data_IF_247963760270
#
_entry.id   IF_247963760270
#
_cell.length_a   1.000
_cell.length_b   1.000
_cell.length_c   1.000
_cell.angle_alpha   90.00
_cell.angle_beta   90.00
_cell.angle_gamma   90.00
#
_symmetry.space_group_name_H-M   'P 1'
#
loop_
_entity.id
_entity.type
_entity.pdbx_description
1 polymer ?
#
# COMPACT_ATOMS: atom_id res chain seq x y z
N UNK A 1 -19.72 -5.86 15.50
CA UNK A 1 -18.78 -4.28 15.66
C UNK A 1 -17.47 -4.61 15.14
N UNK A 2 -17.46 -3.87 13.73
CA UNK A 2 -16.75 -3.70 12.48
C UNK A 2 -15.12 -2.81 13.44
N UNK A 3 -14.40 -3.27 13.55
CA UNK A 3 -12.77 -2.44 14.82
C UNK A 3 -12.40 -1.74 13.37
N UNK A 4 -12.75 -0.29 13.37
CA UNK A 4 -12.69 0.74 12.93
C UNK A 4 -10.89 0.72 12.72
N UNK A 5 -10.26 0.08 11.48
CA UNK A 5 -8.67 -0.02 11.11
C UNK A 5 -8.62 1.38 11.45
N UNK A 6 -8.11 2.06 12.05
CA UNK A 6 -7.35 3.53 12.05
C UNK A 6 -5.62 3.29 11.69
N UNK A 7 -5.34 3.80 10.29
CA UNK A 7 -3.93 3.64 10.13
C UNK A 7 -3.34 4.41 10.94
N UNK A 8 -2.30 4.31 11.82
CA UNK A 8 -1.41 4.68 12.19
C UNK A 8 -0.78 5.74 11.60
N UNK A 9 -0.32 7.04 12.43
CA UNK A 9 -0.06 8.52 12.05
C UNK A 9 1.18 8.27 10.48
N UNK A 10 2.04 7.13 11.02
CA UNK A 10 3.18 7.09 9.59
C UNK A 10 2.35 6.07 8.43
N UNK A 11 1.67 5.36 8.90
CA UNK A 11 0.91 4.41 7.72
C UNK A 11 0.20 5.40 6.85
N UNK A 12 -0.67 6.43 7.35
CA UNK A 12 -1.58 7.52 6.87
C UNK A 12 -0.49 8.62 6.05
N UNK A 13 0.42 8.81 6.70
CA UNK A 13 1.69 9.61 6.15
C UNK A 13 1.73 9.19 4.08
N UNK A 14 2.33 7.97 4.68
CA UNK A 14 2.93 7.20 3.34
C UNK A 14 1.32 7.13 2.51
N UNK A 15 0.21 6.93 2.89
CA UNK A 15 -1.05 6.35 2.10
C UNK A 15 -1.51 7.76 1.00
N UNK A 16 -1.05 8.49 2.24
CA UNK A 16 -1.87 9.89 1.65
C UNK A 16 -0.69 10.58 0.85
N UNK A 17 0.56 10.85 0.78
CA UNK A 17 1.45 11.36 0.08
C UNK A 17 1.73 9.96 -1.45
N UNK A 18 1.66 8.89 -1.33
CA UNK A 18 1.74 8.35 -1.98
C UNK A 18 0.18 8.24 -3.09
N UNK A 19 -0.88 8.98 -2.77
CA UNK A 19 -2.17 9.17 -3.30
C UNK A 19 -1.77 10.49 -3.80
N UNK A 20 -1.61 11.80 -3.03
CA UNK A 20 -0.68 12.92 -3.84
C UNK A 20 -0.20 12.58 -5.14
N UNK A 21 0.96 11.67 -5.19
CA UNK A 21 1.65 11.47 -6.40
C UNK A 21 0.86 10.53 -7.34
N UNK A 22 -0.70 10.56 -7.10
CA UNK A 22 -1.27 9.33 -8.40
C UNK A 22 -0.19 7.98 -8.40
N UNK A 23 0.24 7.75 -7.60
CA UNK A 23 0.74 6.30 -7.62
C UNK A 23 0.40 4.99 -6.50
N UNK A 24 -0.49 4.47 -7.07
CA UNK A 24 -1.01 3.15 -6.70
C UNK A 24 -0.16 2.05 -6.30
N UNK A 25 0.84 1.98 -7.40
CA UNK A 25 2.33 1.02 -7.13
C UNK A 25 3.82 2.14 -7.24
N UNK A 26 4.28 1.07 -5.58
CA UNK A 26 5.90 1.82 -4.89
C UNK A 26 6.63 0.47 -5.06
N UNK A 27 7.75 1.12 -4.81
CA UNK A 27 8.87 0.39 -4.21
C UNK A 27 9.50 1.07 -2.78
N UNK A 28 9.99 -0.15 -2.41
CA UNK A 28 10.71 0.55 -0.79
C UNK A 28 11.76 1.69 -0.75
N UNK A 29 12.21 1.63 -2.00
CA UNK A 29 12.55 3.07 -1.71
C UNK A 29 12.41 4.48 -1.74
N UNK A 30 10.97 4.38 -2.80
CA UNK A 30 10.07 4.96 -2.31
C UNK A 30 9.61 5.31 -1.19
N UNK A 31 8.87 4.63 -0.73
CA UNK A 31 9.03 4.52 0.87
C UNK A 31 9.84 5.04 1.93
N UNK A 32 11.11 4.91 2.19
CA UNK A 32 12.24 5.48 2.46
C UNK A 32 12.26 6.41 2.20
N UNK A 33 12.01 7.31 1.09
CA UNK A 33 12.43 9.04 0.91
C UNK A 33 11.17 9.42 1.34
N UNK A 34 9.64 8.90 1.07
CA UNK A 34 8.52 9.88 1.68
C UNK A 34 8.69 10.14 3.04
N UNK A 35 9.00 9.21 3.71
CA UNK A 35 9.16 8.66 5.39
C UNK A 35 10.36 9.22 6.27
N UNK A 36 11.54 8.99 5.22
CA UNK A 36 13.21 9.57 5.93
C UNK A 36 13.64 8.41 7.01
N UNK A 37 12.88 7.23 6.55
CA UNK A 37 13.33 6.32 7.91
C UNK A 37 14.39 5.24 7.32
N UNK A 38 14.73 4.37 7.77
CA UNK A 38 15.80 3.54 7.85
C UNK A 38 15.08 2.00 7.09
N UNK A 39 16.05 1.82 5.90
CA UNK A 39 15.16 0.59 5.08
C UNK A 39 14.76 -0.73 6.13
N UNK A 40 15.41 -1.28 7.29
CA UNK A 40 14.38 -2.17 8.10
C UNK A 40 13.52 -1.54 8.98
N UNK A 41 13.22 -0.37 9.15
CA UNK A 41 11.91 0.45 9.76
C UNK A 41 11.06 0.44 8.64
N UNK A 42 11.32 0.44 7.11
CA UNK A 42 10.08 0.29 6.17
C UNK A 42 9.67 -0.97 6.26
N UNK A 43 10.68 -2.07 5.79
CA UNK A 43 10.29 -3.70 5.70
C UNK A 43 9.41 -3.53 7.20
N UNK A 44 9.76 -3.55 8.34
CA UNK A 44 8.63 -3.70 8.84
C UNK A 44 7.29 -3.42 9.24
N UNK A 45 7.25 -1.67 8.85
CA UNK A 45 6.03 -1.07 8.22
C UNK A 45 5.01 -1.76 6.87
N UNK A 46 5.91 -1.92 6.26
CA UNK A 46 5.07 -2.39 5.00
C UNK A 46 4.40 -3.95 5.21
N UNK A 47 5.18 -4.80 6.07
CA UNK A 47 4.87 -6.18 6.82
C UNK A 47 3.94 -5.93 7.21
N UNK A 48 3.76 -4.93 8.47
CA UNK A 48 2.32 -4.54 9.18
C UNK A 48 1.09 -4.25 7.73
N UNK A 49 1.13 -3.14 6.96
CA UNK A 49 0.20 -3.31 6.00
C UNK A 49 -0.02 -3.96 5.47
N UNK A 50 0.70 -5.05 4.30
CA UNK A 50 0.61 -5.90 4.01
C UNK A 50 -0.34 -7.18 4.96
N UNK A 51 0.17 -7.28 6.01
CA UNK A 51 -0.65 -7.97 7.23
C UNK A 51 -2.61 -7.64 7.41
N UNK A 52 -2.17 -5.99 7.23
CA UNK A 52 -3.88 -5.59 7.51
C UNK A 52 -4.67 -5.20 6.21
N UNK A 53 -4.28 -6.16 5.43
CA UNK A 53 -4.51 -5.38 3.84
C UNK A 53 -5.16 -4.19 3.63
N UNK A 54 -3.87 -3.18 3.67
CA UNK A 54 -4.07 -1.82 3.24
C UNK A 54 -2.83 -1.79 1.69
N UNK A 55 -2.07 -2.70 1.50
CA UNK A 55 -1.23 -3.21 0.53
C UNK A 55 -1.10 -4.60 0.26
N UNK A 56 -0.70 -4.79 -1.19
CA UNK A 56 -0.47 -6.26 -1.65
C UNK A 56 1.42 -5.81 -1.68
N UNK A 57 1.85 -7.28 -2.05
CA UNK A 57 3.51 -7.29 -2.64
C UNK A 57 3.31 -7.71 -3.77
N UNK A 58 3.66 -7.21 -4.66
CA UNK A 58 3.74 -7.91 -5.82
C UNK A 58 5.25 -8.61 -6.30
N UNK A 59 6.17 -8.32 -6.08
CA UNK A 59 7.36 -9.01 -5.57
C UNK A 59 8.48 -8.18 -4.71
N UNK A 60 9.69 -8.44 -4.88
CA UNK A 60 10.67 -8.02 -4.07
C UNK A 60 10.65 -6.74 -4.25
N UNK A 61 10.63 -5.96 -3.14
CA UNK A 61 10.92 -4.13 -3.11
C UNK A 61 9.35 -3.40 -3.98
N UNK A 62 8.55 -4.20 -4.44
CA UNK A 62 7.58 -3.77 -4.78
C UNK A 62 6.57 -4.01 -4.40
N UNK A 63 5.08 -3.18 -4.24
CA UNK A 63 4.34 -2.66 -3.70
C UNK A 63 3.08 -2.46 -4.61
N UNK A 64 1.47 -2.52 -4.23
CA UNK A 64 0.75 -2.34 -4.26
C UNK A 64 -0.47 -1.54 -3.67
N UNK A 65 -0.93 -0.53 -3.26
CA UNK A 65 -2.12 -0.03 -2.27
C UNK A 65 -3.03 -0.68 -2.84
N UNK A 66 -3.79 -1.08 -1.87
CA UNK A 66 -5.66 -1.34 -1.99
C UNK A 66 -6.32 -0.46 -2.13
N UNK A 67 -6.69 0.35 -2.99
CA UNK A 67 -7.64 1.53 -2.85
C UNK A 67 -9.09 1.01 -2.00
N UNK A 68 -9.17 2.06 -1.40
CA UNK A 68 -10.34 2.11 -0.19
C UNK A 68 -11.59 2.83 -0.39
N UNK A 69 -11.52 2.41 -1.66
CA UNK A 69 -12.73 3.32 -2.11
C UNK A 69 -13.98 2.19 -2.76
N UNK A 70 -13.59 1.54 -1.38
CA UNK A 70 -14.51 0.30 -1.85
C UNK A 70 -15.05 -0.09 -0.49
N UNK A 71 -16.61 0.62 -0.44
CA UNK A 71 -17.89 -0.05 -0.10
C UNK A 71 -18.40 -1.13 -0.85
N UNK A 72 -18.74 -2.30 -0.18
CA UNK A 72 -19.02 -3.21 -1.30
C UNK A 72 -18.22 -4.00 -2.06
N UNK A 73 -17.45 -4.99 -1.41
CA UNK A 73 -17.15 -6.60 -2.35
C UNK A 73 -17.04 -6.62 -3.87
N UNK A 74 -17.31 -5.63 -5.39
CA UNK A 74 -17.71 -6.59 -6.25
C UNK A 74 -16.34 -5.93 -6.93
N UNK A 75 -15.41 -4.69 -6.49
CA UNK A 75 -14.69 -3.95 -7.57
C UNK A 75 -13.12 -5.18 -7.04
N UNK A 76 -12.80 -5.54 -6.12
CA UNK A 76 -11.77 -6.53 -5.81
C UNK A 76 -11.53 -7.14 -6.73
N UNK A 77 -11.93 -7.71 -8.09
CA UNK A 77 -11.81 -8.10 -9.39
C UNK A 77 -10.84 -7.39 -10.23
N UNK A 78 -11.48 -6.11 -9.97
CA UNK A 78 -10.99 -4.81 -11.33
C UNK A 78 -9.37 -4.67 -10.82
N UNK A 79 -8.88 -4.69 -9.99
CA UNK A 79 -7.67 -3.91 -9.58
C UNK A 79 -6.64 -5.73 -10.10
N UNK A 80 -6.96 -6.76 -9.49
CA UNK A 80 -6.17 -7.74 -10.26
C UNK A 80 -5.58 -7.34 -12.00
N UNK A 81 -6.85 -6.74 -12.71
CA UNK A 81 -6.61 -7.07 -14.07
C UNK A 81 -5.72 -5.76 -14.20
N UNK A 82 -5.55 -4.61 -13.77
CA UNK A 82 -4.25 -3.42 -13.48
C UNK A 82 -3.16 -3.82 -12.93
N UNK A 83 -3.09 -4.26 -11.94
CA UNK A 83 -1.58 -5.11 -11.51
C UNK A 83 -0.88 -6.19 -12.10
N UNK A 84 -2.21 -7.37 -12.97
CA UNK A 84 -2.00 -8.37 -14.21
C UNK A 84 -0.88 -7.81 -15.14
N UNK A 85 -1.52 -7.18 -15.61
CA UNK A 85 -0.59 -5.66 -16.79
C UNK A 85 0.36 -5.59 -16.66
N UNK A 86 1.03 -5.26 -15.38
CA UNK A 86 2.47 -4.57 -15.17
C UNK A 86 3.34 -5.60 -14.50
N UNK A 87 2.85 -6.80 -14.94
CA UNK A 87 3.62 -8.22 -14.65
C UNK A 87 4.57 -8.64 -16.04
N UNK A 88 4.09 -7.61 -17.34
CA UNK A 88 4.27 -8.52 -18.71
C UNK A 88 5.00 -7.62 -19.13
#
# INVERSE_FOLDING_TARGET
>A
MENEKTLGKISAKLIRKLHDENRSIFEINHAQNILGKSYNAIVDLLRDLVKRKIIIRLKAGKYLIIPQEMGSGENYLGNWYIAGKEII
#
